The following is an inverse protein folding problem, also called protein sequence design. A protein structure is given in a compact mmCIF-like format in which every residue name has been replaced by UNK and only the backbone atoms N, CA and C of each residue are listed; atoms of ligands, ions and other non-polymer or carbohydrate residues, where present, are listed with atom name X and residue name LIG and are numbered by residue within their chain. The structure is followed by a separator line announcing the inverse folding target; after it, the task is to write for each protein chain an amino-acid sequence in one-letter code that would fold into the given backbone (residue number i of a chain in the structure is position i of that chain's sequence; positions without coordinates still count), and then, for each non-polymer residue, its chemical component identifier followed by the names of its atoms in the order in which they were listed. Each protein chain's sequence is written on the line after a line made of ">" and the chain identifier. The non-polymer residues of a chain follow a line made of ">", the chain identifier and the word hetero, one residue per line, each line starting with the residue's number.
data_IF_987916278537
#
_entry.id   IF_987916278537
#
_cell.length_a   1.000
_cell.length_b   1.000
_cell.length_c   1.000
_cell.angle_alpha   90.00
_cell.angle_beta   90.00
_cell.angle_gamma   90.00
#
_symmetry.space_group_name_H-M   'P 1'
#
loop_
_entity.id
_entity.type
_entity.pdbx_description
1 polymer ?
#
# COMPACT_ATOMS: atom_id res chain seq x y z
N UNK A 1 0.29 -3.11 -24.97
CA UNK A 1 0.20 -1.69 -23.67
C UNK A 1 -0.93 -2.12 -22.61
N UNK A 2 -0.07 -1.50 -21.37
CA UNK A 2 -0.50 -1.83 -20.04
C UNK A 2 -1.81 -0.74 -20.00
N UNK A 3 -3.06 -1.09 -19.27
CA UNK A 3 -4.17 -0.33 -18.72
C UNK A 3 -4.01 0.16 -17.53
N UNK A 4 -3.96 0.98 -17.17
CA UNK A 4 -4.12 1.84 -16.11
C UNK A 4 -4.18 0.69 -14.80
N UNK A 5 -5.47 -0.24 -14.65
CA UNK A 5 -5.35 -1.19 -13.99
C UNK A 5 -4.83 -2.13 -14.21
N UNK A 6 -4.06 -2.38 -14.95
CA UNK A 6 -3.43 -3.81 -15.21
C UNK A 6 -1.79 -3.21 -14.51
N UNK A 7 -1.56 -2.28 -14.71
CA UNK A 7 -0.16 -1.24 -14.19
C UNK A 7 -0.48 -1.17 -13.12
N UNK A 8 -1.75 -0.66 -11.90
CA UNK A 8 -1.62 -0.83 -10.55
C UNK A 8 -1.81 -1.73 -10.01
N UNK A 9 -2.02 -3.35 -10.61
CA UNK A 9 -2.31 -5.19 -10.49
C UNK A 9 -0.60 -4.96 -10.22
N UNK A 10 0.48 -4.49 -10.99
CA UNK A 10 1.74 -4.99 -11.11
C UNK A 10 2.34 -4.27 -10.03
N UNK A 11 2.28 -3.21 -10.10
CA UNK A 11 2.75 -1.96 -9.09
C UNK A 11 2.42 -2.25 -7.66
N UNK A 12 1.37 -2.80 -7.32
CA UNK A 12 1.21 -3.09 -5.63
C UNK A 12 1.50 -4.47 -5.51
N UNK A 13 1.51 -5.47 -6.83
CA UNK A 13 2.19 -6.68 -6.65
C UNK A 13 3.43 -6.15 -6.01
N UNK A 14 4.34 -5.06 -6.94
CA UNK A 14 5.78 -5.48 -6.58
C UNK A 14 6.02 -4.37 -5.20
N UNK A 15 5.15 -3.71 -4.71
CA UNK A 15 5.13 -2.75 -3.39
C UNK A 15 5.46 -4.05 -2.37
N UNK A 16 4.25 -4.73 -2.66
CA UNK A 16 4.32 -6.04 -1.48
C UNK A 16 5.24 -7.17 -1.44
N UNK A 17 5.74 -7.10 -2.52
CA UNK A 17 7.10 -7.72 -3.01
C UNK A 17 8.45 -7.23 -2.11
N UNK A 18 8.42 -6.18 -2.27
CA UNK A 18 9.38 -4.90 -1.71
C UNK A 18 9.31 -5.40 -0.21
N UNK A 19 7.68 -4.86 0.35
CA UNK A 19 8.16 -4.87 1.79
C UNK A 19 8.38 -5.96 2.31
N UNK A 20 8.20 -7.45 1.37
CA UNK A 20 8.35 -8.93 1.92
C UNK A 20 9.55 -8.98 2.02
N UNK A 21 10.31 -8.29 1.25
CA UNK A 21 11.93 -8.42 0.98
C UNK A 21 12.59 -7.48 2.38
N UNK A 22 11.65 -6.70 2.42
CA UNK A 22 12.38 -5.57 3.77
C UNK A 22 12.23 -6.29 5.02
N UNK A 23 10.58 -7.13 5.29
CA UNK A 23 10.77 -7.50 6.41
C UNK A 23 11.61 -8.71 6.76
N UNK A 24 11.91 -9.45 5.42
CA UNK A 24 13.06 -10.28 5.73
C UNK A 24 14.51 -9.97 6.68
N UNK A 25 15.07 -8.59 5.98
CA UNK A 25 16.26 -8.06 6.17
C UNK A 25 15.96 -7.21 7.87
N UNK A 26 14.96 -7.32 8.15
CA UNK A 26 15.03 -6.40 9.62
C UNK A 26 15.33 -7.62 10.99
N UNK A 27 16.03 -6.43 11.67
CA UNK A 27 16.74 -7.80 13.10
C UNK A 27 15.42 -7.56 14.06
N UNK A 28 14.69 -8.83 13.64
CA UNK A 28 13.34 -9.27 14.09
C UNK A 28 13.60 -9.74 15.73
N UNK A 29 15.19 -10.08 15.95
CA UNK A 29 15.17 -10.01 17.62
C UNK A 29 14.97 -9.60 18.74
N UNK A 30 14.79 -7.48 18.39
CA UNK A 30 14.36 -6.55 18.62
C UNK A 30 12.89 -6.79 18.78
N UNK A 31 12.17 -6.88 20.09
CA UNK A 31 10.88 -7.34 19.97
C UNK A 31 10.34 -5.98 18.83
N UNK A 32 10.63 -4.72 19.59
CA UNK A 32 9.77 -3.28 18.87
C UNK A 32 10.03 -3.39 17.14
N UNK A 33 11.31 -4.30 16.46
CA UNK A 33 11.26 -4.64 15.09
C UNK A 33 10.42 -5.53 14.82
N UNK A 34 10.29 -6.77 15.45
CA UNK A 34 9.45 -7.48 15.03
C UNK A 34 7.56 -7.15 15.05
N UNK A 35 7.57 -6.56 16.17
CA UNK A 35 6.28 -6.15 15.89
C UNK A 35 5.81 -5.27 14.90
N UNK A 36 6.45 -4.12 14.40
CA UNK A 36 6.01 -3.28 13.69
C UNK A 36 6.55 -3.87 12.68
N UNK A 37 7.60 -4.99 12.42
CA UNK A 37 7.61 -5.64 11.14
C UNK A 37 6.59 -6.36 10.57
N UNK A 38 5.45 -6.58 11.62
CA UNK A 38 4.76 -7.57 10.87
C UNK A 38 3.64 -6.51 10.65
N UNK A 39 3.17 -5.80 11.50
CA UNK A 39 2.47 -4.49 11.01
C UNK A 39 2.65 -4.05 9.51
N UNK A 40 3.65 -3.38 9.40
CA UNK A 40 4.76 -3.41 7.94
C UNK A 40 4.23 -4.51 6.75
N UNK A 41 4.50 -5.54 7.03
CA UNK A 41 4.20 -7.03 6.11
C UNK A 41 2.53 -7.15 5.87
N UNK A 42 1.59 -7.14 7.12
CA UNK A 42 0.34 -6.93 7.07
C UNK A 42 -0.42 -6.01 5.91
N UNK A 43 0.15 -4.75 6.56
CA UNK A 43 -0.57 -3.76 5.58
C UNK A 43 -0.30 -3.69 4.61
N UNK A 44 1.26 -3.67 4.17
CA UNK A 44 2.03 -3.41 2.95
C UNK A 44 1.20 -4.63 1.75
N UNK A 45 1.55 -5.82 2.03
CA UNK A 45 0.72 -6.62 1.35
C UNK A 45 -0.51 -6.39 1.38
N UNK A 46 -1.64 -6.24 2.14
CA UNK A 46 -3.00 -6.10 1.93
C UNK A 46 -3.19 -5.12 0.84
N UNK A 47 -2.17 -4.10 0.59
CA UNK A 47 -2.44 -2.93 0.06
C UNK A 47 -2.99 -4.18 -1.51
N UNK A 48 -1.76 -4.56 -2.10
CA UNK A 48 -2.09 -5.15 -2.99
C UNK A 48 -3.44 -6.44 -3.43
N UNK A 49 -3.85 -6.90 -2.04
CA UNK A 49 -5.03 -7.74 -2.01
C UNK A 49 -6.07 -7.79 -2.37
N UNK A 50 -6.15 -5.85 -1.53
CA UNK A 50 -7.58 -5.13 -1.97
C UNK A 50 -7.70 -4.45 -3.05
N UNK A 51 -6.41 -4.13 -4.03
CA UNK A 51 -6.56 -3.91 -4.88
C UNK A 51 -6.50 -4.69 -6.14
N UNK A 52 -7.00 -6.21 -5.63
CA UNK A 52 -6.98 -6.91 -6.82
C UNK A 52 -8.88 -7.59 -6.49
N UNK A 53 -9.35 -7.05 -5.35
CA UNK A 53 -10.17 -6.93 -5.41
C UNK A 53 -11.19 -5.90 -5.59
N UNK A 54 -10.91 -4.69 -5.79
CA UNK A 54 -11.43 -3.45 -6.13
C UNK A 54 -11.40 -3.39 -7.92
N UNK A 55 -10.15 -4.29 -8.49
CA UNK A 55 -10.02 -4.38 -9.93
C UNK A 55 -11.33 -5.28 -10.69
N UNK A 56 -11.95 -6.07 -9.51
CA UNK A 56 -13.00 -7.23 -10.02
C UNK A 56 -14.39 -6.73 -9.09
N UNK A 57 -14.55 -5.49 -8.61
CA UNK A 57 -15.61 -5.11 -8.00
C UNK A 57 -16.83 -5.14 -9.05
N UNK A 58 -17.62 -5.24 -8.91
CA UNK A 58 -19.05 -5.49 -9.42
C UNK A 58 -19.83 -3.88 -9.66
N UNK A 59 -19.39 -2.99 -9.20
CA UNK A 59 -20.39 -1.86 -8.74
C UNK A 59 -19.27 -0.80 -8.75
N UNK A 60 -19.75 0.44 -8.99
CA UNK A 60 -18.46 1.64 -8.72
C UNK A 60 -18.69 2.01 -7.09
N UNK A 61 -19.52 1.77 -6.40
CA UNK A 61 -19.85 1.87 -4.92
C UNK A 61 -18.68 0.77 -3.86
N UNK A 62 -18.65 -0.44 -4.77
CA UNK A 62 -18.18 -1.59 -4.16
C UNK A 62 -16.34 -0.78 -4.69
N UNK A 63 -16.41 -0.63 -6.01
CA UNK A 63 -14.96 -0.13 -6.45
C UNK A 63 -13.87 0.98 -5.55
N UNK A 64 -14.63 2.03 -5.20
CA UNK A 64 -14.66 3.19 -3.94
C UNK A 64 -14.36 2.46 -2.96
N UNK A 65 -15.06 1.83 -2.17
CA UNK A 65 -15.12 0.84 -1.13
C UNK A 65 -13.69 0.69 -1.07
N UNK A 66 -13.25 -0.34 -1.66
CA UNK A 66 -11.75 -0.87 -1.76
C UNK A 66 -10.71 -0.44 -2.50
N UNK A 67 -11.12 1.02 -2.86
CA UNK A 67 -10.01 1.70 -2.97
C UNK A 67 -9.58 2.36 -2.11
N UNK A 68 -10.80 2.92 -1.41
CA UNK A 68 -10.43 3.45 0.07
C UNK A 68 -9.63 2.84 1.44
N UNK A 69 -9.89 0.72 1.11
CA UNK A 69 -9.24 0.62 2.25
C UNK A 69 -7.67 0.12 1.40
N UNK A 70 -7.38 0.12 0.01
CA UNK A 70 -6.50 0.56 -0.29
C UNK A 70 -5.17 1.65 -0.01
N UNK A 71 -5.99 2.97 0.17
CA UNK A 71 -5.24 4.17 0.13
C UNK A 71 -5.30 3.60 2.12
N UNK A 72 -6.01 3.51 3.16
CA UNK A 72 -6.04 2.81 4.02
C UNK A 72 -4.67 2.22 4.56
N UNK A 73 -4.48 1.43 4.10
CA UNK A 73 -3.24 0.25 4.44
C UNK A 73 -1.71 0.98 3.67
N UNK A 74 -1.91 1.39 2.68
CA UNK A 74 -0.90 2.34 2.49
C UNK A 74 -0.32 3.33 3.34
N UNK A 75 -1.64 4.06 3.70
CA UNK A 75 -0.78 5.12 4.87
C UNK A 75 -0.32 4.41 6.49
N UNK A 76 -1.39 3.35 6.34
CA UNK A 76 -0.85 2.41 7.64
C UNK A 76 0.95 2.54 7.31
N UNK A 77 0.81 1.60 6.27
CA UNK A 77 2.70 1.06 6.17
C UNK A 77 3.37 2.59 6.26
N UNK A 78 2.62 3.29 5.63
CA UNK A 78 4.16 4.61 5.39
C UNK A 78 4.37 4.90 7.01
N UNK A 79 3.23 4.85 8.16
CA UNK A 79 3.66 4.73 9.44
C UNK A 79 4.56 4.20 9.77
N UNK A 80 4.55 2.62 9.77
CA UNK A 80 5.13 1.30 9.67
C UNK A 80 6.76 1.79 9.26
N UNK A 81 6.91 2.08 8.15
CA UNK A 81 8.06 2.90 8.00
C UNK A 81 8.71 3.81 8.91
N UNK A 82 7.83 4.69 9.34
CA UNK A 82 8.29 6.37 9.56
C UNK A 82 8.95 5.61 11.02
N UNK A 83 8.44 4.70 11.75
CA UNK A 83 8.82 4.10 13.34
C UNK A 83 10.15 3.61 13.09
N UNK A 84 10.10 2.11 12.09
CA UNK A 84 11.26 1.70 11.85
C UNK A 84 12.42 2.53 12.02
N UNK A 85 11.90 3.51 10.93
CA UNK A 85 13.11 4.61 10.24
C UNK A 85 13.76 5.02 11.84
N UNK A 86 12.58 6.04 12.22
CA UNK A 86 13.34 7.18 13.47
C UNK A 86 12.94 6.88 14.98
N UNK A 87 11.87 5.61 15.19
CA UNK A 87 12.31 5.14 16.75
C UNK A 87 13.29 4.15 17.01
N UNK A 88 12.92 3.00 15.92
CA UNK A 88 13.75 1.99 16.02
C UNK A 88 15.19 1.88 14.95
N UNK A 89 15.48 3.39 14.83
CA UNK A 89 16.81 3.51 13.94
C UNK A 89 17.13 2.29 13.23
N UNK A 90 16.48 2.11 12.07
CA UNK A 90 16.60 1.27 11.47
C UNK A 90 17.16 2.40 9.85
N UNK A 91 18.74 1.89 9.78
CA UNK A 91 18.39 2.49 8.59
C UNK A 91 19.16 1.74 7.08
N UNK A 92 18.12 1.91 6.29
CA UNK A 92 18.14 0.62 5.45
C UNK A 92 17.78 1.50 4.09
N UNK A 93 18.20 1.58 3.01
CA UNK A 93 17.64 2.68 1.85
C UNK A 93 16.47 2.11 1.22
N UNK A 94 15.79 1.05 1.47
CA UNK A 94 14.14 0.72 1.42
C UNK A 94 13.70 0.99 2.29
N UNK A 95 13.74 1.59 3.22
CA UNK A 95 12.58 2.28 3.86
C UNK A 95 12.16 3.62 3.22
N UNK A 96 12.94 4.54 2.99
CA UNK A 96 12.45 5.81 2.49
C UNK A 96 11.77 5.92 1.14
N UNK A 97 12.48 4.31 0.13
CA UNK A 97 11.64 4.37 -1.11
C UNK A 97 10.86 3.71 -1.11
N UNK A 98 10.52 2.86 -0.14
CA UNK A 98 8.86 2.39 -0.14
C UNK A 98 8.06 3.25 0.66
N UNK A 99 8.31 3.67 1.22
CA UNK A 99 7.74 5.16 1.74
C UNK A 99 7.29 6.20 0.52
N UNK A 100 8.17 6.22 -0.52
CA UNK A 100 7.69 7.32 -1.48
C UNK A 100 6.92 6.71 -2.43
N UNK A 101 6.87 5.20 -2.50
CA UNK A 101 6.06 4.37 -3.63
C UNK A 101 4.83 4.43 -2.94
N UNK A 102 4.48 4.57 -1.94
CA UNK A 102 3.38 4.70 -0.61
C UNK A 102 2.66 5.36 -0.74
N UNK A 103 3.62 6.43 -1.27
CA UNK A 103 2.85 8.19 -1.65
C UNK A 103 2.33 8.21 -2.82
N UNK A 104 2.99 8.01 -3.88
CA UNK A 104 2.55 7.73 -5.10
C UNK A 104 1.13 6.82 -5.02
N UNK A 105 1.23 5.51 -4.61
CA UNK A 105 0.28 5.20 -4.87
C UNK A 105 -1.24 5.84 -4.04
N UNK A 106 -1.10 6.41 -2.50
CA UNK A 106 -2.21 6.91 -2.28
C UNK A 106 -2.64 8.08 -3.04
N UNK A 107 -1.54 8.84 -3.79
CA UNK A 107 -2.24 10.08 -4.69
C UNK A 107 -3.05 9.24 -5.62
N UNK A 108 -2.24 8.20 -6.48
CA UNK A 108 -2.96 7.56 -7.47
C UNK A 108 -4.66 7.11 -6.75
N UNK A 109 -4.31 5.89 -5.85
CA UNK A 109 -5.98 5.83 -5.44
C UNK A 109 -6.98 6.73 -5.34
N UNK A 110 -6.74 7.67 -4.33
CA UNK A 110 -7.30 9.41 -3.64
C UNK A 110 -8.08 9.77 -5.74
N UNK A 111 -6.94 9.78 -6.76
CA UNK A 111 -7.86 9.97 -7.90
C UNK A 111 -8.64 9.31 -8.37
N UNK A 112 -8.45 7.60 -7.99
CA UNK A 112 -8.95 6.91 -8.62
C UNK A 112 -10.68 7.01 -8.03
N UNK A 113 -10.52 6.82 -6.93
CA UNK A 113 -11.55 7.37 -5.59
C UNK A 113 -12.18 8.54 -6.39
N UNK A 114 -11.83 9.66 -6.29
CA UNK A 114 -12.87 11.00 -7.06
C UNK A 114 -13.20 10.79 -8.45
N UNK A 115 -12.55 10.23 -9.46
CA UNK A 115 -12.90 9.98 -10.85
C UNK A 115 -14.29 9.59 -10.85
N UNK A 116 -13.80 8.10 -9.80
CA UNK A 116 -15.38 7.40 -10.05
C UNK A 116 -16.61 7.98 -8.94
N UNK A 117 -16.32 8.54 -7.88
CA UNK A 117 -17.28 9.59 -7.73
C UNK A 117 -18.61 10.23 -8.62
N UNK A 118 -17.33 11.47 -9.17
CA UNK A 118 -17.54 12.26 -9.99
C UNK A 118 -18.46 11.16 -11.36
N UNK A 119 -18.09 10.76 -11.98
CA UNK A 119 -18.63 9.87 -12.91
C UNK A 119 -20.18 9.07 -12.73
N UNK A 120 -19.48 8.83 -11.61
CA UNK A 120 -21.38 8.11 -10.75
C UNK A 120 -22.09 9.40 -10.89
N UNK A 121 -22.19 10.42 -10.38
CA UNK A 121 -22.92 11.69 -10.16
C UNK A 121 -23.23 12.42 -11.31
N UNK A 122 -22.33 12.18 -12.74
CA UNK A 122 -23.20 12.72 -13.76
C UNK A 122 -23.98 11.75 -14.66
N UNK A 123 -23.88 10.54 -14.29
CA UNK A 123 -25.08 9.99 -14.61
C UNK A 123 -26.40 9.64 -13.82
#
# INVERSE_FOLDING_TARGET
>A
METPKTELKRRTKEFAGRIVRLHVSLPVRRVEVSVLGKQMLRSGTSVAANYREASRARSANEFVAKIEVCTQEADETQLWLELLRDDCAISLPEIPALWREADELIAIFVTMAKKTIQNRQET
#
